data_IF_087026238327
#
_entry.id   IF_087026238327
#
_cell.length_a   1.000
_cell.length_b   1.000
_cell.length_c   1.000
_cell.angle_alpha   90.00
_cell.angle_beta   90.00
_cell.angle_gamma   90.00
#
_symmetry.space_group_name_H-M   'P 1'
#
loop_
_entity.id
_entity.type
_entity.pdbx_description
1 polymer ?
#
# COMPACT_ATOMS: atom_id res chain seq x y z
N UNK A 1 -0.56 -1.85 33.46
CA UNK A 1 -0.99 -0.21 32.68
C UNK A 1 -0.11 -0.78 31.46
N UNK A 2 -1.26 -0.97 30.63
CA UNK A 2 -0.40 -0.99 28.98
C UNK A 2 0.11 0.03 28.77
N UNK A 3 1.54 0.10 28.43
CA UNK A 3 2.78 1.24 27.87
C UNK A 3 1.69 1.72 26.42
N UNK A 4 1.37 2.62 26.21
CA UNK A 4 0.59 3.51 24.73
C UNK A 4 1.75 3.03 23.66
N UNK A 5 1.47 2.03 23.02
CA UNK A 5 2.15 2.03 21.54
C UNK A 5 1.89 2.99 20.71
N UNK A 6 3.27 3.35 19.92
CA UNK A 6 3.22 4.45 19.09
C UNK A 6 2.29 4.14 18.28
N UNK A 7 2.24 4.95 17.84
CA UNK A 7 0.95 5.35 16.34
C UNK A 7 1.77 4.91 15.56
N UNK A 8 0.82 4.16 14.88
CA UNK A 8 1.31 3.05 13.50
C UNK A 8 1.80 2.03 13.60
N UNK A 9 2.25 1.37 12.87
CA UNK A 9 2.87 0.02 12.48
C UNK A 9 4.82 0.34 12.57
N UNK A 10 5.07 -0.74 13.79
CA UNK A 10 6.77 -0.63 13.92
C UNK A 10 7.28 -1.58 12.37
N UNK A 11 8.66 -1.16 12.38
CA UNK A 11 9.10 -1.89 11.21
C UNK A 11 9.36 -3.22 11.11
N UNK A 12 9.34 -4.01 12.72
CA UNK A 12 9.37 -5.51 12.57
C UNK A 12 7.93 -5.86 12.64
N UNK A 13 6.56 -5.10 12.71
CA UNK A 13 5.17 -5.79 12.39
C UNK A 13 4.87 -5.30 11.11
N UNK A 14 5.77 -4.42 10.12
CA UNK A 14 5.89 -4.63 8.46
C UNK A 14 6.52 -5.28 8.22
N UNK A 15 7.63 -5.50 9.17
CA UNK A 15 8.24 -7.34 8.61
C UNK A 15 7.99 -8.10 8.53
N UNK A 16 6.88 -8.65 9.95
CA UNK A 16 5.86 -9.77 9.99
C UNK A 16 4.71 -9.59 9.12
N UNK A 17 4.15 -8.40 8.85
CA UNK A 17 3.72 -8.63 7.37
C UNK A 17 3.91 -9.01 6.09
N UNK A 18 5.02 -8.37 6.13
CA UNK A 18 5.64 -8.79 4.42
C UNK A 18 5.96 -10.84 4.66
N UNK A 19 6.17 -10.99 5.66
CA UNK A 19 6.44 -12.55 6.01
C UNK A 19 5.15 -13.62 4.95
N UNK A 20 4.25 -12.90 4.89
CA UNK A 20 2.99 -13.68 4.32
C UNK A 20 2.87 -13.20 2.62
N UNK A 21 3.81 -12.83 2.10
CA UNK A 21 4.17 -12.06 0.53
C UNK A 21 4.58 -13.51 0.25
N UNK A 22 3.75 -13.94 -0.90
CA UNK A 22 4.44 -15.47 -1.83
C UNK A 22 5.79 -15.00 -2.53
N UNK A 23 6.40 -15.90 -2.43
CA UNK A 23 7.92 -15.82 -2.88
C UNK A 23 7.67 -17.57 -4.00
N UNK A 24 8.61 -17.44 -5.31
CA UNK A 24 8.73 -18.79 -6.07
C UNK A 24 10.07 -19.37 -5.02
N UNK A 25 10.18 -20.28 -4.60
CA UNK A 25 11.18 -21.53 -4.03
C UNK A 25 11.21 -22.64 -5.28
N UNK A 26 12.55 -23.23 -5.38
CA UNK A 26 12.71 -24.33 -6.03
C UNK A 26 13.30 -25.29 -5.05
N UNK A 27 12.39 -26.34 -4.26
CA UNK A 27 12.84 -27.12 -3.60
C UNK A 27 13.92 -28.10 -4.10
N UNK A 28 14.51 -28.46 -2.86
CA UNK A 28 16.15 -29.52 -3.28
C UNK A 28 15.65 -30.71 -3.24
N UNK A 29 15.10 -31.26 -2.02
CA UNK A 29 14.53 -32.49 -2.21
C UNK A 29 13.01 -32.47 -1.96
N UNK A 30 12.38 -33.56 -1.85
CA UNK A 30 10.63 -33.84 -1.71
C UNK A 30 9.97 -33.61 -0.40
N UNK A 31 9.08 -32.70 -0.66
CA UNK A 31 8.61 -32.81 0.99
C UNK A 31 7.18 -32.75 1.00
N UNK A 32 6.38 -33.64 1.79
CA UNK A 32 5.36 -33.46 2.16
C UNK A 32 4.65 -32.77 2.62
N UNK A 33 3.25 -33.00 2.24
CA UNK A 33 2.46 -31.42 2.94
C UNK A 33 2.32 -30.95 4.22
N UNK A 34 2.00 -29.88 4.80
CA UNK A 34 1.66 -29.64 5.67
C UNK A 34 0.72 -29.12 6.22
N UNK A 35 -0.32 -30.16 7.03
CA UNK A 35 -1.44 -29.52 7.73
C UNK A 35 -1.27 -28.22 8.93
N UNK A 36 -1.48 -26.93 8.40
CA UNK A 36 -1.61 -25.70 8.84
C UNK A 36 -3.02 -25.43 9.32
N UNK A 37 -3.25 -24.22 10.29
CA UNK A 37 -4.48 -23.47 10.58
C UNK A 37 -4.95 -22.89 9.50
N UNK A 38 -3.82 -22.75 8.75
CA UNK A 38 -4.28 -21.51 7.19
C UNK A 38 -4.51 -22.36 6.18
N UNK A 39 -4.43 -23.71 6.02
CA UNK A 39 -4.93 -24.88 5.38
C UNK A 39 -3.45 -26.32 4.71
N UNK A 40 -3.89 -26.90 4.78
CA UNK A 40 -3.09 -27.88 4.08
C UNK A 40 -1.91 -27.28 2.69
N UNK A 41 -0.23 -27.34 3.07
CA UNK A 41 0.65 -27.15 2.23
C UNK A 41 0.69 -27.92 0.55
N UNK A 42 0.85 -27.68 -0.07
CA UNK A 42 0.96 -28.59 -1.33
C UNK A 42 2.59 -29.49 -0.74
N UNK A 43 2.22 -30.76 -1.93
CA UNK A 43 3.36 -31.47 -2.02
C UNK A 43 4.98 -30.86 -2.80
N UNK A 44 6.28 -30.05 -2.22
CA UNK A 44 7.28 -29.38 -2.88
C UNK A 44 7.71 -31.13 -3.74
N UNK A 45 8.15 -30.76 -4.74
CA UNK A 45 8.98 -31.81 -5.80
C UNK A 45 9.87 -30.84 -6.20
N UNK A 46 11.27 -31.50 -6.08
CA UNK A 46 12.19 -31.30 -7.01
C UNK A 46 11.68 -31.34 -8.99
N UNK A 47 12.53 -31.24 -9.60
CA UNK A 47 12.88 -29.24 -9.66
C UNK A 47 12.00 -28.29 -9.52
N UNK A 48 10.77 -28.66 -9.38
CA UNK A 48 9.54 -27.63 -10.03
C UNK A 48 9.60 -26.41 -9.19
N UNK A 49 9.14 -25.59 -9.45
CA UNK A 49 9.01 -24.37 -8.66
C UNK A 49 8.11 -24.13 -8.11
N UNK A 50 7.88 -24.05 -7.17
CA UNK A 50 6.78 -23.45 -5.98
C UNK A 50 6.33 -22.43 -5.51
N UNK A 51 5.41 -21.61 -5.09
CA UNK A 51 5.02 -20.65 -4.29
C UNK A 51 4.46 -20.71 -2.83
N UNK A 52 5.12 -20.01 -2.18
CA UNK A 52 5.46 -20.05 -0.54
C UNK A 52 4.87 -18.79 -0.48
N UNK A 53 4.88 -18.74 0.86
CA UNK A 53 5.13 -17.74 2.21
C UNK A 53 6.29 -17.23 2.09
N UNK A 54 6.65 -16.25 2.33
CA UNK A 54 7.85 -15.74 2.35
C UNK A 54 8.53 -16.38 4.07
N UNK A 55 7.97 -17.06 5.00
CA UNK A 55 8.30 -17.21 6.47
C UNK A 55 9.11 -18.46 6.20
N UNK A 56 8.01 -19.50 5.33
CA UNK A 56 8.04 -20.55 5.12
C UNK A 56 9.34 -20.58 3.99
N UNK A 57 9.10 -20.35 3.41
CA UNK A 57 10.07 -20.19 2.06
C UNK A 57 12.08 -19.70 3.10
N UNK A 58 11.68 -19.01 4.22
CA UNK A 58 13.27 -18.46 4.75
C UNK A 58 13.45 -19.26 5.49
N UNK A 59 12.36 -20.33 6.10
CA UNK A 59 12.68 -21.27 7.03
C UNK A 59 13.50 -22.68 6.08
N UNK A 60 13.18 -22.93 5.27
CA UNK A 60 13.53 -24.20 4.50
C UNK A 60 14.62 -23.49 3.67
N UNK A 61 15.17 -22.64 3.31
CA UNK A 61 16.13 -21.61 3.01
C UNK A 61 17.06 -22.22 4.05
N UNK A 62 17.34 -21.62 5.24
CA UNK A 62 17.45 -21.78 6.07
C UNK A 62 17.93 -23.66 6.44
N UNK A 63 17.36 -24.35 6.73
CA UNK A 63 17.20 -25.90 6.37
C UNK A 63 17.95 -26.03 5.40
N UNK A 64 18.53 -25.62 4.48
CA UNK A 64 19.37 -25.91 2.96
C UNK A 64 18.26 -26.63 1.86
N UNK A 65 16.69 -26.73 2.47
CA UNK A 65 16.05 -27.51 1.78
C UNK A 65 14.98 -26.88 0.53
N UNK A 66 15.30 -25.90 -0.02
CA UNK A 66 15.05 -24.93 -1.22
C UNK A 66 15.92 -23.70 -0.99
N UNK A 67 15.76 -23.49 -2.15
CA UNK A 67 16.57 -21.85 -2.85
C UNK A 67 15.47 -21.19 -2.96
N UNK A 68 15.16 -19.70 -2.86
CA UNK A 68 14.38 -18.91 -3.23
C UNK A 68 14.98 -18.08 -4.93
N UNK A 69 13.92 -18.46 -5.83
CA UNK A 69 14.12 -17.04 -7.04
C UNK A 69 13.63 -15.92 -6.88
N UNK A 70 15.19 -14.93 -6.86
CA UNK A 70 14.85 -13.52 -6.33
C UNK A 70 12.94 -13.13 -7.81
N UNK A 71 12.60 -12.12 -6.85
CA UNK A 71 11.70 -11.26 -7.98
C UNK A 71 12.42 -10.84 -9.41
N UNK A 72 11.61 -10.48 -10.49
CA UNK A 72 12.56 -9.99 -11.70
C UNK A 72 13.17 -8.53 -11.36
N UNK A 73 11.90 -7.87 -10.33
CA UNK A 73 11.99 -6.78 -10.20
C UNK A 73 13.11 -5.98 -9.14
N UNK A 74 13.74 -7.11 -8.72
CA UNK A 74 15.12 -6.78 -7.71
C UNK A 74 16.08 -7.79 -7.86
N UNK A 75 16.22 -7.25 -9.43
CA UNK A 75 17.83 -7.61 -9.68
C UNK A 75 18.29 -6.18 -10.32
N UNK A 76 19.37 -5.70 -10.21
CA UNK A 76 20.21 -4.96 -10.45
C UNK A 76 19.88 -3.89 -11.35
N UNK A 77 19.07 -4.65 -12.88
CA UNK A 77 18.92 -3.70 -13.66
C UNK A 77 17.67 -3.15 -13.90
N UNK A 78 16.79 -3.89 -12.94
CA UNK A 78 15.20 -3.23 -12.71
C UNK A 78 15.59 -2.27 -11.77
N UNK A 79 16.25 -2.22 -10.34
CA UNK A 79 16.61 -1.33 -9.59
C UNK A 79 17.07 -0.25 -10.26
N UNK A 80 18.21 -0.40 -10.97
CA UNK A 80 18.72 0.64 -11.55
C UNK A 80 17.80 1.57 -12.74
N UNK A 81 16.86 1.00 -13.57
CA UNK A 81 15.79 1.44 -14.09
C UNK A 81 14.63 2.14 -13.18
N UNK A 82 14.33 1.66 -12.05
CA UNK A 82 13.54 2.32 -11.33
C UNK A 82 13.97 3.50 -10.90
N UNK A 83 15.13 3.93 -10.43
CA UNK A 83 15.93 4.29 -9.71
C UNK A 83 16.22 5.40 -10.60
N UNK A 84 16.26 5.46 -11.90
CA UNK A 84 16.45 6.82 -12.39
C UNK A 84 15.54 7.10 -13.20
N UNK A 85 14.54 6.28 -12.81
CA UNK A 85 12.49 6.94 -12.37
C UNK A 85 12.54 7.85 -11.65
N UNK A 86 13.02 7.61 -10.39
CA UNK A 86 12.78 8.41 -9.66
C UNK A 86 13.83 9.55 -9.32
N UNK A 87 14.77 9.22 -9.57
CA UNK A 87 15.01 10.30 -9.41
C UNK A 87 15.68 11.59 -10.75
N UNK A 88 14.73 11.15 -11.99
CA UNK A 88 14.29 12.28 -13.20
C UNK A 88 13.41 13.60 -12.47
N UNK A 89 14.02 14.67 -12.42
CA UNK A 89 13.10 15.64 -12.27
C UNK A 89 12.27 15.99 -12.80
N UNK A 90 11.86 15.63 -14.02
CA UNK A 90 10.47 15.70 -14.73
C UNK A 90 9.42 14.75 -13.88
N UNK A 91 9.85 13.89 -13.16
CA UNK A 91 9.00 12.93 -12.33
C UNK A 91 9.04 13.47 -10.73
N UNK A 92 9.36 14.09 -10.78
CA UNK A 92 9.69 14.80 -8.88
C UNK A 92 8.32 14.36 -8.24
N UNK A 93 7.04 14.97 -8.65
CA UNK A 93 5.66 14.71 -8.40
C UNK A 93 5.30 13.22 -8.05
N UNK A 94 5.89 11.91 -8.57
CA UNK A 94 5.39 10.54 -8.78
C UNK A 94 6.24 9.87 -8.37
N UNK A 95 6.17 9.16 -7.62
CA UNK A 95 7.12 7.49 -7.29
C UNK A 95 6.62 6.54 -8.38
N UNK A 96 7.75 5.90 -8.39
CA UNK A 96 7.72 4.47 -9.24
C UNK A 96 6.44 3.72 -9.11
N UNK A 97 5.75 3.29 -9.97
CA UNK A 97 4.64 2.68 -10.06
C UNK A 97 4.68 1.30 -9.54
N UNK A 98 3.65 0.94 -8.77
CA UNK A 98 3.24 -0.33 -8.05
C UNK A 98 2.78 -1.24 -9.12
N UNK A 99 3.05 -2.55 -9.27
CA UNK A 99 2.36 -3.90 -9.65
C UNK A 99 1.42 -3.39 -10.21
N UNK A 100 0.68 -3.72 -11.47
CA UNK A 100 -0.46 -3.86 -12.55
C UNK A 100 -1.78 -4.24 -11.49
N UNK A 101 -2.93 -3.31 -11.26
CA UNK A 101 -3.93 -4.18 -10.61
C UNK A 101 -4.88 -5.06 -12.03
N UNK A 102 -4.75 -5.94 -11.32
CA UNK A 102 -6.14 -7.11 -12.10
C UNK A 102 -7.44 -6.18 -12.61
N UNK A 103 -7.77 -6.99 -14.06
CA UNK A 103 -8.76 -6.36 -14.27
C UNK A 103 -10.43 -7.32 -13.00
N UNK A 104 -11.19 -6.03 -13.24
CA UNK A 104 -12.61 -6.96 -12.14
C UNK A 104 -13.47 -7.76 -12.80
N UNK A 105 -13.06 -9.27 -12.65
CA UNK A 105 -13.65 -10.06 -13.06
C UNK A 105 -15.04 -10.75 -12.53
N UNK A 106 -16.30 -9.87 -12.52
CA UNK A 106 -17.12 -9.81 -11.71
C UNK A 106 -18.30 -10.29 -13.19
N UNK A 107 -19.08 -10.97 -12.24
CA UNK A 107 -20.56 -11.25 -13.42
C UNK A 107 -21.54 -11.07 -11.96
N UNK A 108 -22.39 -10.26 -12.36
CA UNK A 108 -23.10 -9.15 -11.59
C UNK A 108 -24.60 -9.88 -11.16
N UNK A 109 -24.70 -10.47 -9.63
CA UNK A 109 -25.67 -10.90 -9.41
C UNK A 109 -27.02 -9.91 -9.00
N UNK A 110 -28.10 -10.35 -9.19
CA UNK A 110 -28.99 -8.78 -9.00
C UNK A 110 -29.23 -7.89 -7.97
N UNK A 111 -29.32 -8.85 -6.26
CA UNK A 111 -29.41 -8.33 -5.41
C UNK A 111 -28.62 -8.79 -3.67
N UNK A 112 -27.50 -8.81 -4.62
CA UNK A 112 -26.24 -9.29 -3.19
C UNK A 112 -25.36 -8.24 -3.28
N UNK A 113 -25.70 -6.72 -2.95
CA UNK A 113 -24.54 -5.89 -3.10
C UNK A 113 -23.38 -5.45 -2.65
N UNK A 114 -23.06 -6.53 -1.20
CA UNK A 114 -21.91 -6.77 -0.44
C UNK A 114 -21.01 -8.30 -1.26
N UNK A 115 -21.69 -8.84 -2.21
CA UNK A 115 -21.28 -9.90 -2.63
C UNK A 115 -21.14 -9.69 -4.52
N UNK A 116 -21.28 -8.06 -4.73
CA UNK A 116 -20.89 -7.78 -6.09
C UNK A 116 -19.57 -7.58 -6.26
N UNK A 117 -18.92 -8.88 -7.06
CA UNK A 117 -17.65 -8.78 -7.33
C UNK A 117 -17.38 -7.75 -7.83
N UNK A 118 -17.75 -6.67 -8.49
CA UNK A 118 -17.24 -5.33 -8.46
C UNK A 118 -16.79 -4.71 -7.32
N UNK A 119 -16.82 -5.09 -6.27
CA UNK A 119 -16.33 -4.74 -5.48
C UNK A 119 -15.07 -5.11 -4.47
N UNK A 120 -14.45 -6.18 -5.13
CA UNK A 120 -13.55 -7.15 -4.66
C UNK A 120 -12.29 -6.17 -5.33
N UNK A 121 -12.10 -5.11 -5.35
CA UNK A 121 -11.02 -4.49 -6.07
C UNK A 121 -9.44 -4.74 -5.09
N UNK A 122 -8.78 -5.76 -5.60
CA UNK A 122 -7.54 -6.59 -5.16
C UNK A 122 -6.62 -4.84 -5.33
N UNK A 123 -6.44 -4.83 -3.78
CA UNK A 123 -5.30 -4.08 -3.68
C UNK A 123 -4.13 -4.10 -3.20
N UNK A 124 -3.04 -3.39 -3.13
CA UNK A 124 -1.82 -3.83 -2.69
C UNK A 124 -1.78 -3.76 -1.15
N UNK A 125 -1.09 -4.94 -0.46
CA UNK A 125 0.03 -5.65 -0.84
C UNK A 125 -0.42 -7.10 -2.03
N UNK A 126 -2.13 -6.81 -1.38
CA UNK A 126 -2.76 -8.37 -1.65
C UNK A 126 -2.41 -8.56 -3.34
N UNK A 127 -2.04 -7.75 -4.22
CA UNK A 127 -1.59 -8.43 -5.45
C UNK A 127 -0.91 -9.54 -5.66
N UNK A 128 -1.44 -10.23 -6.57
CA UNK A 128 -0.93 -12.02 -6.92
C UNK A 128 0.46 -11.83 -8.11
N UNK A 129 1.34 -12.95 -7.29
CA UNK A 129 2.84 -12.62 -8.34
C UNK A 129 3.43 -11.54 -8.18
N UNK A 130 2.90 -10.39 -7.31
CA UNK A 130 4.34 -9.46 -6.95
C UNK A 130 5.36 -9.51 -6.87
N UNK A 131 5.84 -10.71 -5.98
CA UNK A 131 6.79 -10.64 -5.48
C UNK A 131 7.50 -12.35 -5.67
N UNK A 132 6.57 -12.33 -6.58
CA UNK A 132 7.24 -14.33 -7.55
C UNK A 132 8.08 -13.95 -8.71
N UNK A 133 8.33 -15.10 -9.20
CA UNK A 133 9.30 -15.14 -10.28
C UNK A 133 8.53 -14.61 -11.57
N UNK A 134 7.48 -14.09 -11.20
CA UNK A 134 6.49 -13.81 -12.58
C UNK A 134 6.35 -11.79 -12.18
N UNK A 135 6.98 -11.77 -11.22
CA UNK A 135 6.57 -10.23 -11.09
C UNK A 135 7.22 -9.66 -11.97
N UNK A 136 6.60 -7.95 -12.04
CA UNK A 136 7.06 -7.00 -13.46
C UNK A 136 8.08 -6.95 -13.16
N UNK A 137 9.32 -6.54 -13.93
CA UNK A 137 10.22 -5.97 -13.58
C UNK A 137 10.41 -4.79 -13.15
N UNK A 138 9.42 -3.67 -13.97
CA UNK A 138 9.75 -2.85 -13.06
C UNK A 138 8.56 -1.64 -12.23
N UNK A 139 8.14 -2.57 -11.53
CA UNK A 139 6.80 -2.14 -10.74
C UNK A 139 7.89 -3.07 -9.40
N UNK A 140 7.38 -1.88 -8.51
CA UNK A 140 7.55 -1.67 -6.96
C UNK A 140 6.47 -2.31 -6.32
N UNK A 141 6.92 -3.68 -5.54
CA UNK A 141 5.32 -4.33 -4.69
C UNK A 141 5.36 -2.97 -4.07
N UNK A 142 4.41 -3.79 -2.71
CA UNK A 142 3.88 -2.63 -1.75
C UNK A 142 5.35 -3.04 -0.28
N UNK A 143 5.79 -4.14 0.29
CA UNK A 143 6.69 -4.24 0.79
C UNK A 143 7.93 -4.97 0.16
N UNK A 144 8.28 -4.05 -0.59
CA UNK A 144 9.90 -4.10 -1.73
C UNK A 144 10.89 -4.23 -0.58
N UNK A 145 10.78 -3.01 0.15
CA UNK A 145 12.34 -2.70 0.86
C UNK A 145 11.86 -4.08 2.02
N UNK A 146 11.36 -4.22 3.19
CA UNK A 146 11.38 -5.23 3.48
C UNK A 146 11.57 -6.78 3.28
N UNK A 147 10.81 -7.08 1.64
CA UNK A 147 11.23 -8.13 1.33
C UNK A 147 12.62 -8.10 0.82
N UNK A 148 13.51 -7.04 0.12
CA UNK A 148 14.98 -7.21 -0.15
C UNK A 148 15.76 -6.95 0.83
N UNK A 149 14.94 -6.53 2.19
CA UNK A 149 16.47 -6.93 3.12
C UNK A 149 16.13 -8.23 3.67
N UNK A 150 15.29 -8.88 3.95
CA UNK A 150 15.13 -10.07 4.24
C UNK A 150 15.53 -11.58 3.54
N UNK A 151 15.40 -11.45 2.00
CA UNK A 151 15.76 -11.96 0.88
C UNK A 151 17.15 -11.64 1.15
N UNK A 152 17.85 -10.60 1.22
CA UNK A 152 19.19 -10.84 1.04
C UNK A 152 19.92 -10.80 2.32
N UNK A 153 19.45 -11.00 3.67
CA UNK A 153 19.65 -11.19 5.01
C UNK A 153 19.92 -12.50 4.72
N UNK A 154 19.35 -13.96 4.06
CA UNK A 154 18.79 -14.88 4.90
C UNK A 154 18.84 -16.35 3.16
N UNK A 155 18.98 -15.47 2.16
CA UNK A 155 19.09 -16.07 0.58
C UNK A 155 19.83 -15.20 -0.35
N UNK A 156 21.00 -14.39 0.27
CA UNK A 156 22.01 -13.94 -0.59
C UNK A 156 22.25 -14.57 -1.70
N UNK A 157 23.06 -15.71 -1.52
CA UNK A 157 23.99 -16.58 -2.14
C UNK A 157 22.68 -17.17 -3.67
N UNK A 158 21.65 -16.78 -3.66
CA UNK A 158 20.41 -17.06 -4.98
C UNK A 158 20.03 -15.93 -5.39
N UNK A 159 21.33 -14.65 -5.31
CA UNK A 159 20.96 -13.47 -6.23
C UNK A 159 22.30 -13.78 -6.72
N UNK A 160 22.66 -13.17 -8.20
CA UNK A 160 23.48 -12.77 -8.99
C UNK A 160 24.75 -11.73 -8.81
N UNK A 161 24.47 -10.37 -7.77
CA UNK A 161 25.00 -9.63 -7.17
C UNK A 161 24.58 -9.24 -6.22
N UNK A 162 24.39 -9.40 -4.49
CA UNK A 162 23.80 -9.25 -3.48
C UNK A 162 24.43 -7.96 -3.01
N UNK A 163 25.47 -7.26 -3.58
CA UNK A 163 25.91 -6.31 -2.75
C UNK A 163 25.55 -4.94 -3.66
N UNK A 164 25.55 -5.21 -4.89
CA UNK A 164 24.94 -4.05 -5.88
C UNK A 164 23.54 -3.74 -5.35
N UNK A 165 22.64 -5.15 -5.24
CA UNK A 165 21.30 -5.32 -4.97
C UNK A 165 21.28 -4.18 -4.05
N UNK A 166 21.77 -4.43 -2.58
CA UNK A 166 21.89 -3.99 -1.28
C UNK A 166 22.01 -2.11 -1.77
N UNK A 167 23.53 -1.65 -2.14
CA UNK A 167 23.28 -0.62 -2.59
C UNK A 167 22.17 -0.02 -2.98
N UNK A 168 21.93 -0.46 -4.64
CA UNK A 168 21.03 -0.10 -4.82
C UNK A 168 19.00 -0.04 -4.21
N UNK A 169 18.84 -0.67 -3.29
CA UNK A 169 17.97 -0.58 -2.59
C UNK A 169 17.81 0.50 -1.49
N UNK A 170 19.14 0.75 -1.04
CA UNK A 170 19.47 1.90 0.25
C UNK A 170 19.57 3.12 -1.24
N UNK A 171 20.21 3.28 -2.13
CA UNK A 171 19.89 4.47 -2.94
C UNK A 171 18.63 4.88 -2.77
N UNK A 172 17.58 3.94 -3.70
CA UNK A 172 16.40 3.86 -3.91
C UNK A 172 15.29 4.44 -2.47
N UNK A 173 15.73 3.65 -1.20
CA UNK A 173 14.72 4.37 -0.33
C UNK A 173 15.26 5.83 0.23
N UNK A 174 16.39 5.95 0.23
CA UNK A 174 16.71 7.50 0.38
C UNK A 174 16.23 8.35 -0.49
N UNK A 175 16.05 8.28 -1.68
CA UNK A 175 15.93 8.96 -2.86
C UNK A 175 13.99 9.45 -2.43
N UNK A 176 13.24 8.24 -2.16
CA UNK A 176 11.97 8.12 -2.13
C UNK A 176 11.58 8.57 -0.95
N UNK A 177 12.90 8.57 0.17
CA UNK A 177 11.85 9.15 1.54
C UNK A 177 12.41 10.31 1.60
N UNK A 178 13.03 11.32 0.61
CA UNK A 178 13.31 12.46 0.67
C UNK A 178 12.04 12.97 -0.73
N UNK A 179 11.89 12.00 -1.30
CA UNK A 179 11.01 12.17 -2.34
C UNK A 179 9.30 12.63 -1.67
N UNK A 180 8.93 11.76 -0.37
CA UNK A 180 8.11 11.78 -0.12
C UNK A 180 8.07 13.13 0.82
N UNK A 181 8.96 13.40 1.59
CA UNK A 181 8.85 14.43 2.86
C UNK A 181 8.67 15.72 1.99
N UNK A 182 9.39 16.34 0.77
CA UNK A 182 8.86 16.78 0.05
C UNK A 182 7.61 16.97 -0.24
N UNK A 183 7.07 15.67 -0.68
CA UNK A 183 5.44 15.67 -1.50
C UNK A 183 4.40 16.55 0.13
N UNK A 184 4.82 16.01 1.63
CA UNK A 184 4.27 16.05 2.70
C UNK A 184 4.69 17.74 2.99
N UNK A 185 5.56 18.15 2.63
CA UNK A 185 5.99 20.44 2.79
C UNK A 185 5.19 20.51 1.96
N UNK A 186 4.39 20.37 0.97
CA UNK A 186 2.98 20.90 0.58
C UNK A 186 1.58 20.55 0.60
N UNK A 187 1.74 20.06 2.08
CA UNK A 187 0.44 19.54 2.65
C UNK A 187 -0.44 20.70 3.17
N UNK A 188 -1.54 21.74 2.80
CA UNK A 188 -2.53 21.97 3.34
C UNK A 188 -3.46 21.90 3.60
N UNK A 189 -4.09 22.90 4.88
CA UNK A 189 -5.55 22.11 5.30
C UNK A 189 -6.47 21.90 4.00
N UNK A 190 -6.87 20.79 4.28
CA UNK A 190 -8.28 20.93 2.94
C UNK A 190 -7.95 19.91 2.17
N UNK A 191 -6.49 19.85 1.65
CA UNK A 191 -5.99 19.01 0.66
C UNK A 191 -5.72 17.22 0.53
N UNK A 192 -6.49 16.92 -0.15
CA UNK A 192 -5.96 15.32 -0.70
C UNK A 192 -4.97 15.04 -0.69
N UNK A 193 -4.22 14.45 -0.69
CA UNK A 193 -2.57 13.73 -0.57
C UNK A 193 -2.69 12.73 -1.85
N UNK A 194 -2.41 12.72 -2.56
CA UNK A 194 -1.84 11.71 -3.81
C UNK A 194 -0.88 10.49 -3.18
N UNK A 195 -1.05 9.08 -3.03
CA UNK A 195 -0.39 8.18 -2.14
C UNK A 195 -0.08 7.29 -3.03
N UNK A 196 0.59 7.39 -4.45
CA UNK A 196 -0.12 6.32 -5.26
C UNK A 196 1.59 5.91 -5.11
N UNK A 197 2.00 4.47 -5.15
CA UNK A 197 3.27 4.06 -5.39
C UNK A 197 3.99 4.21 -3.71
N UNK A 198 3.81 4.17 -2.66
CA UNK A 198 4.01 4.31 -1.52
C UNK A 198 3.95 3.26 -0.99
N UNK A 199 5.11 2.51 -0.45
CA UNK A 199 5.42 1.02 0.12
C UNK A 199 5.09 1.00 1.51
N UNK A 200 4.86 -0.40 2.05
CA UNK A 200 4.61 -0.38 3.34
C UNK A 200 5.68 0.45 4.77
N UNK A 201 6.77 0.00 4.34
CA UNK A 201 7.89 0.70 5.60
C UNK A 201 7.66 2.19 5.44
N UNK A 202 7.55 2.82 4.04
CA UNK A 202 7.32 4.03 4.09
C UNK A 202 6.47 4.83 4.68
N UNK A 203 4.87 4.50 4.30
CA UNK A 203 3.92 4.93 5.26
C UNK A 203 4.24 4.56 6.85
N UNK A 204 4.52 3.33 7.30
CA UNK A 204 4.88 2.97 8.67
C UNK A 204 5.70 4.17 9.33
N UNK A 205 6.71 4.55 8.92
CA UNK A 205 7.98 5.57 8.96
C UNK A 205 7.15 6.87 9.00
N UNK A 206 6.07 7.32 8.41
CA UNK A 206 6.19 8.46 8.02
C UNK A 206 4.67 8.74 8.77
N UNK A 207 4.02 7.73 8.98
CA UNK A 207 2.60 7.85 9.54
C UNK A 207 2.24 8.86 10.67
N UNK A 208 3.20 8.49 11.82
CA UNK A 208 3.17 9.04 12.93
C UNK A 208 3.26 10.52 13.11
N UNK A 209 3.75 10.85 12.30
CA UNK A 209 4.36 12.19 12.03
C UNK A 209 3.00 13.35 11.19
N UNK A 210 2.84 12.13 9.77
CA UNK A 210 1.66 13.39 9.38
C UNK A 210 0.80 12.95 9.66
N UNK A 211 -0.24 12.08 10.66
CA UNK A 211 -1.03 12.06 11.28
C UNK A 211 -1.27 13.09 12.39
N UNK A 212 -0.08 13.33 13.30
CA UNK A 212 -0.72 14.45 14.26
C UNK A 212 -0.35 15.73 13.11
N UNK A 213 0.55 15.66 12.55
CA UNK A 213 0.39 17.38 11.24
C UNK A 213 -1.27 17.55 11.29
N UNK A 214 -1.84 16.18 10.76
CA UNK A 214 -3.18 16.65 9.65
C UNK A 214 -4.25 16.87 11.14
N UNK A 215 -4.04 15.94 11.93
CA UNK A 215 -5.10 16.26 13.17
C UNK A 215 -5.03 17.53 13.53
N UNK A 216 -3.32 17.77 13.93
CA UNK A 216 -3.11 19.72 14.58
C UNK A 216 -4.18 20.04 13.34
N UNK A 217 -3.75 20.66 11.99
CA UNK A 217 -3.99 21.44 10.79
C UNK A 217 -5.84 21.33 10.84
N UNK A 218 -6.23 20.03 11.47
CA UNK A 218 -7.71 20.04 11.28
C UNK A 218 -8.31 20.82 12.66
N UNK A 219 -7.95 20.18 13.77
CA UNK A 219 -8.12 21.31 15.03
C UNK A 219 -7.78 22.76 15.12
N UNK A 220 -7.10 22.93 14.18
CA UNK A 220 -6.87 24.46 13.76
C UNK A 220 -7.81 24.98 12.89
N UNK A 221 -8.25 24.41 12.01
CA UNK A 221 -9.14 24.53 10.75
C UNK A 221 -10.74 24.61 11.39
N UNK A 222 -11.10 23.58 12.18
CA UNK A 222 -12.21 23.24 13.00
C UNK A 222 -12.93 24.47 13.15
N UNK A 223 -12.57 26.03 14.42
CA UNK A 223 -13.18 27.09 14.04
C UNK A 223 -13.68 27.96 13.28
N UNK A 224 -13.28 28.10 11.87
CA UNK A 224 -13.03 28.59 10.76
C UNK A 224 -14.36 28.19 9.90
N UNK A 225 -14.09 26.49 9.64
CA UNK A 225 -15.17 25.81 9.06
C UNK A 225 -16.46 26.30 9.98
N UNK A 226 -16.40 26.32 11.73
CA UNK A 226 -17.76 26.14 12.02
C UNK A 226 -18.37 27.38 12.10
N UNK A 227 -17.72 28.82 12.21
CA UNK A 227 -17.85 29.74 11.57
C UNK A 227 -18.43 30.32 10.31
N UNK A 228 -18.16 29.65 9.55
CA UNK A 228 -18.66 29.43 8.18
C UNK A 228 -19.47 28.92 7.89
N UNK A 229 -20.57 28.12 8.78
CA UNK A 229 -21.37 27.01 8.42
C UNK A 229 -22.34 28.00 9.26
N UNK A 230 -22.28 28.55 10.18
CA UNK A 230 -23.13 29.36 10.93
C UNK A 230 -23.37 30.74 10.26
N UNK A 231 -22.70 31.02 9.78
CA UNK A 231 -22.35 32.33 8.72
C UNK A 231 -23.95 32.02 7.62
N UNK A 232 -23.29 30.59 6.90
CA UNK A 232 -24.33 29.87 5.70
C UNK A 232 -25.43 29.72 5.93
N UNK A 233 -25.85 29.15 7.00
CA UNK A 233 -27.25 29.15 8.36
C UNK A 233 -27.88 30.37 8.58
N UNK A 234 -27.61 30.97 8.57
CA UNK A 234 -27.94 32.31 8.52
C UNK A 234 -28.33 32.96 7.94
N UNK A 235 -27.63 33.01 6.79
CA UNK A 235 -28.17 33.62 4.94
C UNK A 235 -29.09 33.00 4.30
N UNK A 236 -29.23 31.51 4.69
CA UNK A 236 -30.41 31.09 4.52
C UNK A 236 -31.92 31.32 5.11
N UNK A 237 -31.86 31.37 6.31
CA UNK A 237 -32.73 31.98 6.94
C UNK A 237 -33.12 33.14 6.37
N UNK A 238 -32.66 34.23 5.95
CA UNK A 238 -32.75 35.81 5.19
C UNK A 238 -33.32 35.05 3.73
N UNK A 239 -32.99 34.68 3.08
CA UNK A 239 -33.60 34.13 2.05
C UNK A 239 -35.27 33.49 1.96
N UNK A 240 -35.35 32.70 2.77
CA UNK A 240 -36.54 32.47 3.19
C UNK A 240 -38.25 33.19 3.86
N UNK A 241 -38.07 34.62 4.05
CA UNK A 241 -38.61 35.37 4.22
C UNK A 241 -39.20 36.47 3.29
N UNK A 242 -39.51 36.13 2.64
CA UNK A 242 -40.69 36.95 1.32
C UNK A 242 -41.03 35.94 0.31
N UNK A 243 -42.53 35.79 0.46
CA UNK A 243 -43.53 36.42 1.19
C UNK A 243 -45.03 36.02 0.38
N UNK A 244 -45.74 34.91 0.93
CA UNK A 244 -47.05 34.63 -0.11
C UNK A 244 -48.15 33.85 1.07
N UNK A 245 -48.48 34.92 1.93
CA UNK A 245 -49.65 34.71 2.77
C UNK A 245 -50.26 35.41 2.38
N UNK A 246 -51.50 35.49 1.13
CA UNK A 246 -52.74 35.91 0.99
C UNK A 246 -53.86 34.71 1.28
N UNK A 247 -54.14 35.30 2.56
CA UNK A 247 -55.46 34.53 2.85
C UNK A 247 -56.43 35.34 2.65
N UNK A 248 -57.61 34.60 1.95
CA UNK A 248 -58.97 34.76 1.40
C UNK A 248 -59.87 36.00 2.43
N UNK A 249 -60.22 37.06 2.24
CA UNK A 249 -61.33 37.12 2.58
C UNK A 249 -62.01 38.12 1.06
N UNK A 250 -63.76 37.59 1.39
CA UNK A 250 -64.73 38.13 0.15
C UNK A 250 -65.15 39.36 0.86
N UNK A 251 -65.34 40.88 -0.03
CA UNK A 251 -66.23 41.50 0.74
C UNK A 251 -67.16 42.28 -1.05
N UNK A 252 -68.01 41.60 -1.22
CA UNK A 252 -69.35 42.02 -1.63
C UNK A 252 -69.45 43.72 -3.13
N UNK A 253 -70.21 42.74 -3.70
CA UNK A 253 -71.27 43.87 -4.54
C UNK A 253 -71.34 44.94 -5.56
N UNK A 254 -71.31 45.19 -6.69
CA UNK A 254 -72.42 45.48 -7.04
C UNK A 254 -72.44 45.04 -9.02
#
# INVERSE_FOLDING_TARGET
MALPLPPGLTPNEVGFLCEMELVTVIPRQRLEGLELLGGPTERLNPPFPAQLPLWLALLLKRQKRANISPPPWLSPSSLQSILEFETDPRLAGALAPGPDLPESTGVSLPNEPYLKHESLEISSPFIKDSSTSRAQQERLPYHWNELGFLLLTHASDDFEDPDTVRRLLRDLREVRMSKLRKGFKALEAGAGLKVNGVGGMEVAEIRGFVGGVVDGLRKLNQPREDAQKEQEADGQDALGGSGNYQDDDDDMEL
#
